data_IF_764331299166
#
_entry.id   IF_764331299166
#
_cell.length_a   1.000
_cell.length_b   1.000
_cell.length_c   1.000
_cell.angle_alpha   90.00
_cell.angle_beta   90.00
_cell.angle_gamma   90.00
#
_symmetry.space_group_name_H-M   'P 1'
#
loop_
_entity.id
_entity.type
_entity.pdbx_description
1 polymer ?
#
# COMPACT_ATOMS: atom_id res chain seq x y z
N UNK A 1 -22.98 -5.08 -10.19
CA UNK A 1 -21.81 -4.49 -10.48
C UNK A 1 -22.07 -2.49 -10.34
N UNK A 2 -21.87 -1.75 -9.36
CA UNK A 2 -22.22 -0.39 -9.66
C UNK A 2 -20.98 0.10 -10.64
N UNK A 3 -21.45 1.18 -11.54
CA UNK A 3 -20.62 1.73 -12.23
C UNK A 3 -19.62 3.20 -11.97
N UNK A 4 -19.48 3.42 -10.42
CA UNK A 4 -18.96 4.32 -10.04
C UNK A 4 -17.80 4.54 -9.96
N UNK A 5 -16.66 5.57 -10.23
CA UNK A 5 -15.20 5.35 -10.04
C UNK A 5 -14.94 6.11 -9.34
N UNK A 6 -14.18 5.00 -8.37
CA UNK A 6 -14.10 5.49 -6.92
C UNK A 6 -12.56 5.44 -6.35
N UNK A 7 -12.27 6.89 -5.37
CA UNK A 7 -10.90 7.12 -5.54
C UNK A 7 -11.24 6.52 -3.78
N UNK A 8 -9.99 5.60 -2.80
CA UNK A 8 -10.29 5.93 -1.64
C UNK A 8 -8.95 5.57 -1.36
N UNK A 9 -8.47 4.96 0.44
CA UNK A 9 -7.97 4.78 1.24
C UNK A 9 -7.62 3.47 0.25
N UNK A 10 -6.43 2.41 0.26
CA UNK A 10 -6.19 1.30 -0.09
C UNK A 10 -6.90 0.21 0.60
N UNK A 11 -7.11 0.27 1.73
CA UNK A 11 -7.86 -0.62 2.96
C UNK A 11 -9.30 -0.48 2.17
N UNK A 12 -9.52 0.23 2.06
CA UNK A 12 -11.57 0.70 1.49
C UNK A 12 -10.84 -0.37 0.19
N UNK A 13 -10.49 0.06 -0.36
CA UNK A 13 -10.42 -0.81 -1.89
C UNK A 13 -10.77 -2.29 -2.08
N UNK A 14 -9.32 -2.44 -1.26
CA UNK A 14 -9.21 -4.04 -0.54
C UNK A 14 -10.58 -4.53 -0.31
N UNK A 15 -11.28 -3.95 0.76
CA UNK A 15 -13.17 -4.34 0.66
C UNK A 15 -13.26 -4.37 -0.38
N UNK A 16 -13.52 -3.25 -0.70
CA UNK A 16 -14.75 -3.32 -2.40
C UNK A 16 -14.13 -4.04 -3.50
N UNK A 17 -12.94 -4.48 -3.25
CA UNK A 17 -12.76 -5.81 -4.47
C UNK A 17 -12.49 -7.24 -3.82
N UNK A 18 -13.14 -7.17 -3.01
CA UNK A 18 -13.60 -8.68 -1.76
C UNK A 18 -12.07 -9.07 -1.29
N UNK A 19 -11.22 -8.33 -1.35
CA UNK A 19 -9.79 -8.96 -0.04
C UNK A 19 -10.03 -8.94 1.17
N UNK A 20 -9.69 -10.58 1.28
CA UNK A 20 -9.49 -11.19 3.02
C UNK A 20 -8.23 -9.68 3.52
N UNK A 21 -8.47 -8.59 4.77
CA UNK A 21 -7.65 -8.29 5.52
C UNK A 21 -6.90 -8.88 5.69
N UNK A 22 -5.51 -8.26 6.19
CA UNK A 22 -4.24 -9.03 7.17
C UNK A 22 -3.15 -8.96 6.23
N UNK A 23 -2.28 -9.64 6.91
CA UNK A 23 -0.93 -9.70 6.43
C UNK A 23 -1.37 -11.12 5.22
N UNK A 24 -1.51 -10.65 4.41
CA UNK A 24 -2.06 -12.07 3.52
C UNK A 24 -1.08 -11.83 1.64
N UNK A 25 -0.88 -13.12 1.54
CA UNK A 25 0.25 -13.23 0.69
C UNK A 25 -0.27 -12.28 -0.83
N UNK A 26 -1.25 -12.32 -1.16
CA UNK A 26 -1.82 -11.85 -2.61
C UNK A 26 -2.37 -10.39 -2.09
N UNK A 27 -2.36 -9.44 -1.13
CA UNK A 27 -2.77 -8.31 -0.94
C UNK A 27 -3.09 -6.86 -1.78
N UNK A 28 -2.01 -7.11 -2.36
CA UNK A 28 -2.52 -6.20 -3.84
C UNK A 28 -3.57 -6.54 -4.76
N UNK A 29 -4.71 -5.42 -4.93
CA UNK A 29 -5.89 -6.08 -5.44
C UNK A 29 -5.46 -5.25 -7.23
N UNK A 30 -4.56 -4.80 -7.50
CA UNK A 30 -4.29 -4.38 -9.00
C UNK A 30 -3.16 -6.00 -9.44
N UNK A 31 -2.21 -6.16 -8.53
CA UNK A 31 -1.41 -7.19 -9.29
C UNK A 31 -0.89 -8.34 -8.36
N UNK A 32 -1.06 -9.36 -8.72
CA UNK A 32 -0.31 -10.60 -7.86
C UNK A 32 1.03 -10.68 -7.03
N UNK A 33 1.27 -9.72 -6.72
CA UNK A 33 2.28 -9.32 -5.72
C UNK A 33 2.41 -10.41 -4.87
N UNK A 34 3.93 -10.92 -4.90
CA UNK A 34 3.83 -12.03 -3.58
C UNK A 34 4.48 -11.47 -2.06
N UNK A 35 3.70 -10.96 -1.45
CA UNK A 35 4.26 -10.05 -0.31
C UNK A 35 5.22 -10.89 0.49
N UNK A 36 5.20 -11.97 0.03
CA UNK A 36 6.27 -13.42 1.39
C UNK A 36 7.12 -13.68 0.54
N UNK A 37 7.63 -13.09 -1.14
CA UNK A 37 8.79 -13.56 -1.84
C UNK A 37 9.96 -12.54 -1.67
N UNK A 38 10.70 -13.00 -0.46
CA UNK A 38 11.49 -11.25 -0.35
C UNK A 38 12.92 -11.73 -1.13
N UNK A 39 12.87 -12.68 -1.82
CA UNK A 39 14.02 -12.88 -2.89
C UNK A 39 13.95 -11.85 -4.17
N UNK A 40 12.75 -11.80 -4.60
CA UNK A 40 11.95 -11.46 -5.74
C UNK A 40 11.54 -9.82 -5.56
N UNK A 41 11.30 -9.34 -4.39
CA UNK A 41 10.78 -8.38 -3.97
C UNK A 41 11.75 -6.77 -4.66
N UNK A 42 12.71 -6.76 -4.82
CA UNK A 42 13.50 -5.58 -5.03
C UNK A 42 13.80 -5.83 -6.79
N UNK A 43 13.72 -7.64 -7.30
CA UNK A 43 14.38 -8.09 -8.17
C UNK A 43 12.97 -7.67 -9.73
N UNK A 44 11.64 -8.07 -8.85
CA UNK A 44 10.82 -8.23 -10.11
C UNK A 44 10.19 -6.57 -9.76
N UNK A 45 10.16 -6.01 -10.77
CA UNK A 45 9.76 -4.66 -10.99
C UNK A 45 8.25 -4.94 -11.68
N UNK A 46 7.36 -6.19 -12.37
CA UNK A 46 6.50 -6.01 -12.90
C UNK A 46 5.93 -7.24 -12.62
N UNK A 47 4.87 -7.58 -11.60
CA UNK A 47 3.97 -8.25 -11.50
C UNK A 47 3.02 -8.63 -12.11
N UNK A 48 2.27 -10.16 -12.34
CA UNK A 48 1.42 -9.97 -12.92
C UNK A 48 -0.04 -9.89 -12.71
N UNK A 49 -0.88 -8.48 -13.72
CA UNK A 49 -2.05 -8.15 -13.40
C UNK A 49 -3.30 -9.15 -12.65
N UNK A 50 -4.03 -8.41 -12.24
CA UNK A 50 -4.99 -9.74 -11.58
C UNK A 50 -6.16 -9.51 -12.67
N UNK A 51 -6.31 -10.71 -13.43
CA UNK A 51 -7.53 -10.23 -14.43
C UNK A 51 -8.68 -11.03 -13.77
N UNK A 52 -9.10 -11.85 -13.08
CA UNK A 52 -9.93 -12.11 -12.20
C UNK A 52 -10.33 -12.16 -10.67
N UNK A 53 -11.43 -11.64 -10.13
CA UNK A 53 -11.40 -11.49 -8.63
C UNK A 53 -12.25 -12.73 -7.98
N UNK A 54 -11.71 -14.06 -8.40
CA UNK A 54 -12.46 -15.15 -8.10
C UNK A 54 -12.14 -15.49 -6.61
N UNK A 55 -13.56 -15.71 -5.86
CA UNK A 55 -13.40 -15.71 -4.00
C UNK A 55 -12.84 -17.65 -4.08
N UNK A 56 -11.86 -17.17 -3.38
CA UNK A 56 -11.07 -18.48 -2.83
C UNK A 56 -10.06 -18.89 -3.22
N UNK A 57 -9.52 -18.12 -4.38
CA UNK A 57 -8.53 -18.00 -5.35
C UNK A 57 -7.77 -16.72 -4.95
N UNK A 58 -6.22 -16.64 -4.85
CA UNK A 58 -5.33 -15.70 -4.31
C UNK A 58 -5.50 -14.52 -3.69
N UNK A 59 -6.03 -14.71 -2.44
CA UNK A 59 -6.69 -14.07 -1.21
C UNK A 59 -8.23 -12.91 -1.82
N UNK A 60 -8.76 -13.30 -2.34
CA UNK A 60 -10.03 -13.79 -2.81
C UNK A 60 -11.22 -13.97 -1.92
N UNK A 61 -11.74 -13.19 -1.00
CA UNK A 61 -12.56 -13.80 -0.09
C UNK A 61 -14.17 -13.78 -0.50
N UNK A 62 -14.29 -12.52 -0.89
CA UNK A 62 -15.99 -12.05 -1.06
C UNK A 62 -15.91 -11.57 -2.45
N UNK A 63 -17.08 -11.85 -3.30
CA UNK A 63 -17.02 -11.24 -4.57
C UNK A 63 -16.85 -9.69 -4.87
N UNK A 64 -16.88 -9.34 -5.63
CA UNK A 64 -16.24 -7.86 -5.66
C UNK A 64 -17.06 -7.10 -5.91
N UNK A 65 -17.35 -5.47 -5.50
CA UNK A 65 -18.66 -5.07 -5.53
C UNK A 65 -18.56 -3.94 -6.23
N UNK A 66 -17.11 -4.06 -6.74
CA UNK A 66 -17.10 -2.50 -7.57
C UNK A 66 -15.67 -3.32 -8.52
N UNK A 67 -15.90 -3.50 -10.30
CA UNK A 67 -14.75 -3.41 -10.78
C UNK A 67 -13.82 -2.92 -10.81
N UNK A 68 -12.13 -3.70 -11.01
CA UNK A 68 -11.23 -3.13 -10.48
C UNK A 68 -10.95 -1.81 -11.60
N UNK A 69 -11.35 -2.11 -12.78
CA UNK A 69 -11.37 -1.13 -14.12
C UNK A 69 -12.12 0.63 -13.19
N UNK A 70 -12.74 0.99 -12.38
CA UNK A 70 -12.93 1.87 -11.52
C UNK A 70 -12.75 2.18 -10.63
N UNK A 71 -11.60 1.42 -9.80
CA UNK A 71 -10.56 2.11 -9.17
C UNK A 71 -10.10 2.81 -9.59
N UNK A 72 -9.74 4.39 -8.67
CA UNK A 72 -8.85 5.31 -8.99
C UNK A 72 -7.98 5.17 -8.17
N UNK A 73 -6.43 4.97 -8.22
CA UNK A 73 -5.51 4.79 -7.16
C UNK A 73 -5.37 6.34 -6.57
N UNK A 74 -5.38 6.68 -5.23
CA UNK A 74 -5.57 7.71 -4.55
C UNK A 74 -3.78 8.30 -4.42
N UNK A 75 -3.33 9.39 -5.28
CA UNK A 75 -2.31 9.57 -5.36
C UNK A 75 -1.57 10.48 -3.97
N UNK A 76 -2.52 10.68 -3.26
CA UNK A 76 -2.06 11.37 -1.73
C UNK A 76 -1.44 10.33 -0.87
N UNK A 77 -2.23 9.12 -0.72
CA UNK A 77 -2.31 7.98 -0.03
C UNK A 77 -1.15 7.44 -0.36
N UNK A 78 -0.65 7.04 -1.43
CA UNK A 78 0.86 6.64 -2.10
C UNK A 78 1.89 7.41 -1.63
N UNK A 79 1.75 8.50 -2.38
CA UNK A 79 3.03 9.74 -2.01
C UNK A 79 2.93 9.82 -0.24
N UNK A 80 2.35 9.69 0.94
CA UNK A 80 2.27 9.76 1.86
C UNK A 80 2.89 8.74 2.27
N UNK A 81 2.67 7.47 1.72
CA UNK A 81 3.09 6.13 2.44
C UNK A 81 4.31 6.05 1.63
N UNK A 82 4.73 6.13 0.59
CA UNK A 82 6.25 6.53 0.40
C UNK A 82 7.03 7.17 1.11
N UNK A 83 6.79 8.74 1.28
CA UNK A 83 7.15 9.19 2.28
C UNK A 83 7.54 9.29 3.41
N UNK A 84 6.78 8.42 4.24
CA UNK A 84 6.68 7.19 5.61
C UNK A 84 7.61 6.53 5.62
N UNK A 85 7.67 5.03 5.03
CA UNK A 85 8.95 4.41 4.46
C UNK A 85 9.94 4.93 4.31
N UNK A 86 10.64 6.00 3.64
CA UNK A 86 11.52 6.63 3.39
C UNK A 86 12.35 7.15 4.73
N UNK A 87 11.43 8.23 5.46
CA UNK A 87 12.15 8.65 6.30
C UNK A 87 12.40 7.56 7.07
N UNK A 88 11.30 6.45 7.57
CA UNK A 88 11.82 5.27 8.58
C UNK A 88 12.90 4.77 8.08
N UNK A 89 13.29 4.80 6.90
CA UNK A 89 14.79 4.16 6.61
C UNK A 89 15.88 5.42 6.44
N UNK A 90 16.00 6.41 6.56
CA UNK A 90 16.32 7.28 7.20
C UNK A 90 17.61 6.99 8.42
N UNK A 91 18.67 6.77 8.37
CA UNK A 91 19.59 7.19 10.04
C UNK A 91 19.41 8.52 10.85
N UNK A 92 19.07 7.93 11.87
CA UNK A 92 18.18 9.08 12.56
C UNK A 92 19.84 9.70 13.19
N UNK A 93 20.75 9.20 13.12
CA UNK A 93 21.84 10.42 13.56
C UNK A 93 22.03 11.30 12.33
N UNK A 94 21.69 10.61 10.96
CA UNK A 94 22.11 11.03 9.61
C UNK A 94 21.69 12.70 9.52
N UNK A 95 22.83 13.70 8.78
CA UNK A 95 22.28 14.89 8.71
C UNK A 95 20.94 14.79 7.98
N UNK A 96 20.34 13.99 7.15
CA UNK A 96 19.50 14.07 6.56
C UNK A 96 17.66 14.34 7.33
N UNK A 97 18.22 13.50 8.58
CA UNK A 97 16.95 13.45 9.85
C UNK A 97 17.15 14.63 9.95
N UNK A 98 18.07 15.05 10.57
CA UNK A 98 18.58 16.43 11.32
C UNK A 98 17.77 17.46 10.33
N UNK A 99 17.99 17.17 9.22
CA UNK A 99 17.19 18.58 8.03
C UNK A 99 16.46 18.40 8.61
N UNK A 100 14.92 16.94 8.24
CA UNK A 100 13.57 16.96 8.98
C UNK A 100 13.06 17.34 9.57
N UNK A 101 13.83 17.71 10.99
CA UNK A 101 13.87 18.13 12.33
C UNK A 101 13.57 19.50 12.48
N UNK A 102 14.41 20.28 11.74
CA UNK A 102 14.33 21.45 11.57
C UNK A 102 13.44 22.44 10.30
N UNK A 103 13.66 21.33 9.44
CA UNK A 103 12.26 21.73 8.78
C UNK A 103 11.00 21.59 9.33
N UNK A 104 10.55 20.58 10.31
CA UNK A 104 9.28 20.48 10.79
C UNK A 104 9.24 20.24 12.05
N UNK A 105 9.86 21.46 12.91
CA UNK A 105 9.90 21.97 14.06
C UNK A 105 8.86 21.59 15.07
N UNK A 106 7.65 21.59 14.55
CA UNK A 106 6.31 21.13 14.76
C UNK A 106 6.19 19.58 15.53
N UNK A 107 6.81 19.20 14.39
CA UNK A 107 6.74 17.64 14.27
C UNK A 107 7.74 16.54 15.77
N UNK A 108 7.15 16.60 16.79
CA UNK A 108 7.81 15.32 18.11
C UNK A 108 9.25 14.65 17.25
N UNK A 109 9.78 14.15 18.03
CA UNK A 109 11.10 13.05 17.29
C UNK A 109 10.12 11.94 17.61
N UNK A 110 9.33 11.66 18.31
CA UNK A 110 8.78 10.40 18.07
C UNK A 110 7.97 10.29 17.19
N UNK A 111 7.00 11.12 16.85
CA UNK A 111 6.19 11.08 15.76
C UNK A 111 7.53 11.10 13.70
N UNK A 112 8.63 11.49 14.00
CA UNK A 112 9.69 11.22 13.09
C UNK A 112 10.10 10.10 13.54
N UNK A 113 10.06 9.33 14.44
CA UNK A 113 10.87 8.24 15.08
C UNK A 113 9.64 6.97 14.99
N UNK A 114 10.06 5.99 15.18
CA UNK A 114 9.52 4.52 15.73
C UNK A 114 8.62 4.42 16.82
N UNK A 115 7.33 4.48 16.98
CA UNK A 115 6.87 4.00 17.65
C UNK A 115 7.10 2.49 17.77
N UNK A 116 7.80 1.55 18.65
CA UNK A 116 8.41 0.47 18.74
C UNK A 116 7.22 -0.38 18.92
#
# INVERSE_FOLDING_TARGET
MHSWHICADLKVIAVLVGLQAGYTKFCCSLCQWDSRDRKKHYIKKVWPKRQFLIPGVKNEKNEPLVATEKILLPPLHIKLGLMKNFVKAMDCGGSGFQYLRLKFPKVSEAKLRKPY
#
